data_IF_848617056032
#
_entry.id   IF_848617056032
#
_cell.length_a   1.000
_cell.length_b   1.000
_cell.length_c   1.000
_cell.angle_alpha   90.00
_cell.angle_beta   90.00
_cell.angle_gamma   90.00
#
_symmetry.space_group_name_H-M   'P 1'
#
loop_
_entity.id
_entity.type
_entity.pdbx_description
1 polymer ?
#
# COMPACT_ATOMS: atom_id res chain seq x y z
N UNK A 1 -13.04 0.37 -5.68
CA UNK A 1 -11.93 1.08 -6.64
C UNK A 1 -10.61 -0.12 -7.07
N UNK A 2 -10.37 -0.15 -8.09
CA UNK A 2 -9.61 -1.10 -8.93
C UNK A 2 -8.33 -0.72 -8.82
N UNK A 3 -7.07 -1.66 -8.37
CA UNK A 3 -5.60 -1.02 -8.22
C UNK A 3 -5.01 -1.50 -9.65
N UNK A 4 -3.99 -0.83 -9.95
CA UNK A 4 -3.48 -0.97 -11.26
C UNK A 4 -1.63 -1.39 -11.12
N UNK A 5 -0.99 -2.90 -11.18
CA UNK A 5 0.15 -3.28 -11.23
C UNK A 5 0.41 -3.70 -12.28
N UNK A 6 1.57 -3.10 -13.20
CA UNK A 6 2.43 -3.92 -14.10
C UNK A 6 2.61 -5.35 -13.48
N UNK A 7 2.66 -6.40 -14.46
CA UNK A 7 2.89 -8.00 -14.05
C UNK A 7 2.44 -8.54 -12.90
N UNK A 8 1.09 -8.15 -12.69
CA UNK A 8 0.29 -9.30 -11.81
C UNK A 8 -0.66 -9.85 -13.12
N UNK A 9 -1.58 -11.21 -12.52
CA UNK A 9 -1.80 -12.14 -13.53
C UNK A 9 -3.56 -11.83 -13.73
N UNK A 10 -4.25 -10.95 -13.30
CA UNK A 10 -5.58 -10.36 -13.53
C UNK A 10 -5.13 -9.46 -14.99
N UNK A 11 -6.26 -9.58 -15.41
CA UNK A 11 -6.34 -8.70 -16.88
C UNK A 11 -6.88 -7.22 -16.57
N UNK A 12 -6.39 -6.14 -17.50
CA UNK A 12 -7.17 -5.03 -17.57
C UNK A 12 -8.68 -5.15 -17.40
N UNK A 13 -9.20 -5.62 -18.29
CA UNK A 13 -10.99 -5.77 -18.54
C UNK A 13 -11.37 -6.58 -17.85
N UNK A 14 -10.73 -7.38 -16.55
CA UNK A 14 -11.43 -7.71 -15.80
C UNK A 14 -11.90 -6.59 -14.26
N UNK A 15 -13.33 -6.19 -14.46
CA UNK A 15 -13.91 -5.39 -13.57
C UNK A 15 -14.26 -6.24 -12.18
N UNK A 16 -14.52 -7.40 -11.90
CA UNK A 16 -14.45 -8.14 -10.52
C UNK A 16 -13.54 -9.07 -10.63
N UNK A 17 -12.29 -8.84 -10.23
CA UNK A 17 -11.45 -9.81 -10.26
C UNK A 17 -11.32 -9.69 -8.79
N UNK A 18 -10.66 -11.25 -8.45
CA UNK A 18 -10.48 -11.60 -7.12
C UNK A 18 -10.22 -11.00 -6.56
N UNK A 19 -9.49 -9.92 -6.65
CA UNK A 19 -8.40 -9.05 -5.68
C UNK A 19 -9.05 -7.66 -5.93
N UNK A 20 -9.38 -7.11 -7.27
CA UNK A 20 -9.60 -5.78 -7.56
C UNK A 20 -8.18 -5.32 -8.33
N UNK A 21 -7.57 -5.87 -8.48
CA UNK A 21 -5.86 -5.67 -8.97
C UNK A 21 -5.38 -5.96 -10.15
N UNK A 22 -5.21 -5.19 -10.95
CA UNK A 22 -5.50 -5.66 -12.10
C UNK A 22 -3.84 -4.95 -13.11
N UNK A 23 -3.27 -5.91 -14.08
CA UNK A 23 -2.56 -5.39 -14.59
C UNK A 23 -3.19 -4.68 -16.61
N UNK A 24 -3.33 -3.42 -16.10
CA UNK A 24 -3.20 -2.30 -17.06
C UNK A 24 -2.20 -1.91 -18.12
N UNK A 25 -0.85 -2.56 -18.01
CA UNK A 25 0.35 -2.05 -18.28
C UNK A 25 0.88 -0.27 -17.92
N UNK A 26 0.00 -0.65 -16.98
CA UNK A 26 -0.20 1.56 -16.54
C UNK A 26 0.85 1.25 -14.43
N UNK A 27 1.35 2.42 -14.76
CA UNK A 27 2.35 2.55 -13.40
C UNK A 27 1.47 3.27 -12.39
N UNK A 28 0.12 3.06 -12.16
CA UNK A 28 -0.60 3.82 -11.44
C UNK A 28 -0.16 4.52 -10.12
N UNK A 29 0.23 3.00 -9.76
CA UNK A 29 1.28 3.32 -7.94
C UNK A 29 2.11 4.57 -8.19
N UNK A 30 3.09 4.61 -9.39
CA UNK A 30 4.00 5.57 -9.48
C UNK A 30 3.44 6.93 -9.88
N UNK A 31 2.25 6.97 -11.01
CA UNK A 31 2.09 8.19 -11.52
C UNK A 31 1.43 8.71 -10.86
N UNK A 32 0.25 8.25 -9.89
CA UNK A 32 -0.01 9.05 -9.08
C UNK A 32 0.78 9.47 -7.90
N UNK A 33 1.68 8.85 -7.11
CA UNK A 33 1.96 9.53 -5.91
C UNK A 33 3.57 10.35 -6.45
N UNK A 34 4.01 10.21 -7.48
CA UNK A 34 4.45 11.27 -8.68
C UNK A 34 4.12 12.77 -8.21
N UNK A 35 2.92 12.66 -8.96
CA UNK A 35 1.75 13.81 -8.88
C UNK A 35 1.57 14.41 -8.21
N UNK A 36 1.70 13.77 -7.19
CA UNK A 36 1.35 14.40 -5.20
C UNK A 36 2.53 14.61 -4.60
N UNK A 37 3.71 14.25 -4.78
CA UNK A 37 5.01 14.41 -4.62
C UNK A 37 5.82 15.45 -5.50
N UNK A 38 4.35 16.12 -6.34
CA UNK A 38 5.25 17.31 -7.53
C UNK A 38 6.20 16.99 -8.47
N UNK A 39 6.07 15.81 -8.77
CA UNK A 39 6.99 15.18 -9.81
C UNK A 39 8.47 14.80 -9.62
N UNK A 40 8.80 15.03 -8.63
CA UNK A 40 10.12 14.59 -8.10
C UNK A 40 10.51 13.50 -7.67
N UNK A 41 9.51 12.22 -7.87
CA UNK A 41 10.15 10.83 -7.90
C UNK A 41 10.72 9.84 -8.65
N UNK A 42 11.63 9.12 -8.24
CA UNK A 42 12.42 8.25 -9.08
C UNK A 42 11.61 7.57 -9.58
N UNK A 43 11.50 7.14 -10.87
CA UNK A 43 10.61 6.39 -11.65
C UNK A 43 11.60 4.90 -11.30
N UNK A 44 10.91 4.03 -11.07
CA UNK A 44 11.42 2.24 -10.93
C UNK A 44 11.37 1.98 -12.92
N UNK A 45 12.84 1.84 -13.74
CA UNK A 45 13.16 1.64 -14.65
C UNK A 45 13.11 0.26 -14.57
N UNK A 46 12.81 -0.41 -16.14
CA UNK A 46 13.08 -1.82 -16.45
C UNK A 46 14.53 -2.51 -16.03
N UNK A 47 15.41 -1.68 -15.80
CA UNK A 47 17.19 -2.44 -15.75
C UNK A 47 17.01 -2.42 -14.26
N UNK A 48 16.40 -1.64 -13.58
CA UNK A 48 16.60 -1.57 -11.93
C UNK A 48 15.94 -2.12 -11.42
N UNK A 49 16.58 -3.47 -11.07
CA UNK A 49 16.09 -4.48 -10.00
C UNK A 49 15.81 -4.56 -8.54
N UNK A 50 15.27 -4.06 -8.36
CA UNK A 50 15.43 -3.13 -6.83
C UNK A 50 14.92 -4.93 -5.71
N UNK A 51 15.26 -4.73 -4.87
CA UNK A 51 14.67 -6.19 -4.10
C UNK A 51 14.28 -4.94 -2.49
N UNK A 52 12.99 -5.11 -2.00
CA UNK A 52 12.20 -4.72 -1.23
C UNK A 52 13.10 -4.98 0.34
N UNK A 53 14.35 -4.01 0.67
CA UNK A 53 15.05 -4.22 1.57
C UNK A 53 14.43 -3.67 3.37
N UNK A 54 13.62 -2.78 3.13
CA UNK A 54 12.29 -2.06 4.29
C UNK A 54 11.84 -3.29 5.11
N UNK A 55 11.59 -2.66 6.26
CA UNK A 55 11.10 -3.40 7.01
C UNK A 55 9.83 -3.45 6.57
N UNK A 56 9.01 -4.34 7.02
CA UNK A 56 7.37 -4.44 7.06
C UNK A 56 7.34 -4.40 8.36
N UNK A 57 6.77 -3.42 9.48
CA UNK A 57 6.21 -3.35 10.91
C UNK A 57 4.53 -3.20 10.74
N UNK A 58 4.29 -4.28 11.60
CA UNK A 58 2.96 -4.44 11.86
C UNK A 58 2.45 -3.70 12.89
N UNK A 59 1.59 -3.01 12.89
CA UNK A 59 1.24 -2.07 14.52
C UNK A 59 -0.27 -2.35 14.80
N UNK A 60 -0.40 -2.39 15.98
CA UNK A 60 -1.80 -2.36 16.84
C UNK A 60 -2.92 -0.97 16.52
N UNK A 61 -3.42 -1.05 15.35
CA UNK A 61 -4.29 -0.13 15.21
C UNK A 61 -4.82 0.57 16.45
N UNK A 62 -5.84 -0.37 17.15
CA UNK A 62 -6.37 -0.01 18.83
C UNK A 62 -5.62 0.68 19.20
N UNK A 63 -4.39 0.96 19.92
CA UNK A 63 -3.46 1.84 20.06
C UNK A 63 -3.25 2.62 19.42
N UNK A 64 -3.72 3.52 18.90
CA UNK A 64 -3.57 4.38 18.15
C UNK A 64 -5.22 5.53 18.08
N UNK A 65 -5.95 4.49 18.72
CA UNK A 65 -7.56 5.31 18.34
C UNK A 65 -8.16 5.57 19.58
N UNK A 66 -8.72 6.67 19.53
CA UNK A 66 -9.38 7.06 20.98
C UNK A 66 -10.51 5.75 21.28
N UNK A 67 -10.14 5.52 22.80
CA UNK A 67 -11.14 4.80 23.57
C UNK A 67 -12.36 4.15 22.95
N UNK A 68 -13.38 6.00 22.96
CA UNK A 68 -14.66 5.81 22.77
C UNK A 68 -15.55 5.34 22.02
N UNK A 69 -14.04 4.89 20.40
CA UNK A 69 -14.49 5.04 18.52
C UNK A 69 -13.51 3.60 18.81
N UNK A 70 -13.05 2.98 19.13
CA UNK A 70 -12.75 1.62 19.10
C UNK A 70 -13.48 0.94 19.31
N UNK A 71 -14.58 0.82 19.90
CA UNK A 71 -16.11 -0.05 20.22
C UNK A 71 -16.62 -0.44 18.80
N UNK A 72 -16.66 0.99 18.38
CA UNK A 72 -17.32 0.86 16.81
C UNK A 72 -17.21 1.42 15.68
N UNK A 73 -15.60 1.03 15.54
CA UNK A 73 -14.47 0.86 14.43
C UNK A 73 -14.42 -0.77 13.85
N UNK A 74 -14.35 -0.44 12.46
CA UNK A 74 -13.78 -2.04 11.74
C UNK A 74 -12.62 -2.11 12.15
N UNK A 75 -11.74 -1.18 12.12
CA UNK A 75 -10.15 -0.95 12.28
C UNK A 75 -9.69 -1.43 13.94
N UNK A 76 -10.31 -1.88 15.04
CA UNK A 76 -10.42 -2.24 15.89
C UNK A 76 -9.62 -3.86 16.24
N UNK A 77 -9.73 -4.19 15.16
CA UNK A 77 -9.21 -6.09 15.24
C UNK A 77 -8.01 -6.04 13.92
N UNK A 78 -7.33 -5.18 13.74
CA UNK A 78 -6.85 -5.10 12.49
C UNK A 78 -5.49 -4.51 12.67
N UNK A 79 -4.49 -5.29 12.36
CA UNK A 79 -3.54 -4.84 12.54
C UNK A 79 -2.86 -3.11 11.46
N UNK A 80 -1.89 -2.46 11.61
CA UNK A 80 -1.71 -1.61 10.11
C UNK A 80 -0.53 -2.23 9.63
N UNK A 81 -0.19 -2.10 8.64
CA UNK A 81 1.11 -2.28 8.14
C UNK A 81 1.95 -1.24 7.26
N UNK A 82 2.83 -1.09 7.54
CA UNK A 82 3.77 -0.27 7.22
C UNK A 82 5.42 -0.67 6.62
N UNK A 83 5.96 0.17 5.76
CA UNK A 83 7.32 -0.61 5.01
C UNK A 83 7.61 0.81 5.04
N UNK A 84 9.32 0.89 5.77
CA UNK A 84 9.93 1.45 5.53
C UNK A 84 11.38 1.12 4.75
N UNK A 85 11.68 1.84 3.96
CA UNK A 85 13.11 1.23 3.97
C UNK A 85 13.95 1.88 4.26
N UNK A 86 14.87 2.07 4.79
CA UNK A 86 16.45 2.25 6.04
C UNK A 86 15.99 3.72 7.08
N UNK A 87 15.24 3.46 7.29
CA UNK A 87 14.13 4.33 8.61
C UNK A 87 15.84 4.63 9.57
N UNK A 88 16.31 5.57 9.63
CA UNK A 88 17.58 5.65 10.70
C UNK A 88 16.72 7.63 11.14
N UNK A 89 17.46 7.90 11.76
CA UNK A 89 17.24 9.39 12.17
C UNK A 89 17.76 10.57 11.69
N UNK A 90 18.65 10.57 10.84
CA UNK A 90 19.48 11.10 9.53
C UNK A 90 18.74 11.51 8.54
N UNK A 91 17.79 10.91 8.15
CA UNK A 91 16.81 10.91 6.98
C UNK A 91 15.53 11.80 7.06
N UNK A 92 15.19 12.50 5.88
CA UNK A 92 13.43 13.38 6.19
C UNK A 92 13.02 11.67 5.31
N UNK A 93 11.52 11.20 6.02
CA UNK A 93 10.72 10.46 5.22
C UNK A 93 9.18 11.27 5.08
N UNK A 94 9.05 10.83 3.96
CA UNK A 94 7.20 11.19 3.57
C UNK A 94 6.56 9.91 3.73
N UNK A 95 5.16 10.28 4.69
CA UNK A 95 4.41 9.05 4.74
C UNK A 95 3.16 9.63 3.88
N UNK A 96 2.70 8.38 3.28
CA UNK A 96 1.71 8.13 2.14
C UNK A 96 0.74 6.91 2.83
N UNK A 97 -0.83 7.28 2.98
CA UNK A 97 -1.76 5.94 3.19
C UNK A 97 -2.44 5.52 2.40
N UNK A 98 -1.80 4.42 2.13
CA UNK A 98 -2.66 4.25 1.32
C UNK A 98 -3.57 2.80 1.81
N UNK A 99 -5.38 3.37 1.72
CA UNK A 99 -6.50 2.70 2.13
C UNK A 99 -7.13 1.65 0.71
N UNK A 100 -7.13 0.56 1.31
CA UNK A 100 -7.91 -0.36 0.07
C UNK A 100 -8.80 0.10 -0.18
N UNK A 101 -9.63 -0.83 -1.15
CA UNK A 101 -10.99 -0.63 -1.56
C UNK A 101 -11.76 -1.75 -1.04
N UNK A 102 -13.23 -2.14 -1.21
CA UNK A 102 -13.96 -3.43 -0.96
C UNK A 102 -13.65 -4.99 -0.92
N UNK A 103 -13.63 -5.65 -0.14
CA UNK A 103 -12.95 -7.00 -0.32
C UNK A 103 -12.01 -7.11 -0.08
N UNK A 104 -10.79 -6.04 0.06
CA UNK A 104 -9.16 -5.97 0.00
C UNK A 104 -9.18 -5.95 1.38
N UNK A 105 -9.65 -6.09 2.62
CA UNK A 105 -8.94 -6.35 3.64
C UNK A 105 -7.88 -7.27 3.67
N UNK A 106 -6.57 -7.47 5.12
CA UNK A 106 -6.26 -8.40 5.12
C UNK A 106 -6.85 -9.68 5.78
N UNK A 107 -8.24 -9.21 5.92
CA UNK A 107 -9.04 -10.18 6.75
C UNK A 107 -9.25 -11.42 5.03
N UNK A 108 -9.64 -11.13 4.43
CA UNK A 108 -10.37 -11.35 3.26
C UNK A 108 -9.00 -11.89 2.04
N UNK A 109 -8.02 -11.25 1.75
CA UNK A 109 -7.04 -11.08 0.57
C UNK A 109 -5.51 -11.31 1.38
N UNK A 110 -5.30 -11.59 2.50
CA UNK A 110 -4.09 -11.74 3.02
C UNK A 110 -3.71 -9.96 3.10
N UNK A 111 -2.02 -10.34 2.73
CA UNK A 111 -1.09 -9.19 2.30
C UNK A 111 -1.52 -8.92 0.77
N UNK A 112 -2.30 -9.20 -0.06
CA UNK A 112 -2.50 -9.16 -1.43
C UNK A 112 -2.48 -7.45 -1.88
N UNK A 113 -2.86 -6.44 -0.81
CA UNK A 113 -3.56 -5.26 -1.45
C UNK A 113 -1.98 -4.70 -0.53
N UNK A 114 -1.15 -4.97 0.39
CA UNK A 114 0.18 -3.99 0.57
C UNK A 114 0.98 -4.92 -0.27
N UNK A 115 1.07 -6.23 -0.72
CA UNK A 115 2.08 -6.45 -1.36
C UNK A 115 1.86 -6.13 -3.18
N UNK A 116 0.84 -6.25 -3.87
CA UNK A 116 0.58 -6.33 -5.22
C UNK A 116 -0.04 -4.86 -5.48
N UNK A 117 -0.57 -4.15 -4.98
CA UNK A 117 -0.84 -2.56 -5.34
C UNK A 117 0.16 -1.68 -5.76
N UNK A 118 1.54 -2.12 -5.77
CA UNK A 118 2.40 -1.64 -7.13
C UNK A 118 2.95 -0.64 -5.72
N UNK A 119 3.28 0.25 -4.71
CA UNK A 119 3.36 1.46 -3.83
C UNK A 119 4.95 1.05 -3.45
N UNK A 120 4.93 -0.27 -2.73
CA UNK A 120 6.34 -0.88 -2.02
C UNK A 120 7.62 -0.15 -2.38
N UNK A 121 7.51 -1.04 -3.83
CA UNK A 121 8.36 -0.16 -4.79
C UNK A 121 9.04 1.22 -5.15
N UNK A 122 7.82 2.30 -5.32
CA UNK A 122 7.82 3.35 -5.13
C UNK A 122 8.45 3.50 -3.96
N UNK A 123 8.30 2.97 -3.00
CA UNK A 123 8.46 3.51 -1.62
C UNK A 123 9.91 3.55 -1.10
N UNK A 124 10.57 2.18 -1.62
CA UNK A 124 11.89 1.78 -1.43
C UNK A 124 12.50 3.08 -2.01
N UNK A 125 12.35 3.46 -3.01
CA UNK A 125 12.90 4.06 -3.77
C UNK A 125 13.46 5.69 -3.46
N UNK A 126 12.08 5.95 -2.68
CA UNK A 126 11.97 7.83 -2.66
C UNK A 126 11.47 8.33 -1.31
N UNK A 127 12.17 7.28 0.04
CA UNK A 127 11.88 7.58 1.16
C UNK A 127 10.82 7.78 1.63
N UNK A 128 10.15 6.78 1.39
CA UNK A 128 8.86 6.85 1.79
C UNK A 128 7.99 6.41 2.72
N UNK A 129 7.23 6.01 3.48
CA UNK A 129 6.89 5.52 4.61
C UNK A 129 5.70 5.09 4.13
N UNK A 130 5.01 3.85 3.45
CA UNK A 130 3.56 3.27 3.16
C UNK A 130 2.88 3.15 4.17
N UNK A 131 1.52 3.47 5.01
CA UNK A 131 0.87 3.26 5.43
C UNK A 131 -0.58 1.76 5.16
N UNK A 132 -0.87 1.49 5.83
CA UNK A 132 -2.00 0.24 4.98
C UNK A 132 -2.54 0.05 6.13
N UNK A 133 -3.65 1.50 6.63
CA UNK A 133 -4.62 1.19 7.48
C UNK A 133 -5.83 -0.30 7.21
N UNK A 134 -5.81 -1.15 8.05
CA UNK A 134 -6.67 -2.31 7.89
C UNK A 134 -8.34 -2.37 8.42
N UNK A 135 -9.21 -2.52 7.90
CA UNK A 135 -10.43 -3.02 8.89
C UNK A 135 -11.26 -4.50 8.78
N UNK A 136 -11.73 -4.71 9.62
CA UNK A 136 -11.93 -6.42 9.61
C UNK A 136 -13.15 -6.80 7.96
N UNK A 137 -13.85 -5.93 7.56
CA UNK A 137 -14.58 -6.25 6.36
C UNK A 137 -14.76 -4.68 5.87
N UNK A 138 -14.57 -4.35 4.13
CA UNK A 138 -14.87 -3.65 3.46
C UNK A 138 -15.95 -4.62 2.71
N UNK A 139 -17.25 -4.02 2.71
CA UNK A 139 -18.38 -4.80 1.60
C UNK A 139 -18.52 -3.95 0.77
#
# INVERSE_FOLDING_TARGET
>A
MVFQKKNFDEKCAALYSANFINNCNFTFAYDKLNHLYKDDLIKLSSEISISLTGQFITSKQAAFMNPSVVTRSDSRATDSFSLCSSCNNERKYSIHVALHGCKQSKSLLSNVFVKKAGRLKVAELNNIIVLFPQVIQST
#
